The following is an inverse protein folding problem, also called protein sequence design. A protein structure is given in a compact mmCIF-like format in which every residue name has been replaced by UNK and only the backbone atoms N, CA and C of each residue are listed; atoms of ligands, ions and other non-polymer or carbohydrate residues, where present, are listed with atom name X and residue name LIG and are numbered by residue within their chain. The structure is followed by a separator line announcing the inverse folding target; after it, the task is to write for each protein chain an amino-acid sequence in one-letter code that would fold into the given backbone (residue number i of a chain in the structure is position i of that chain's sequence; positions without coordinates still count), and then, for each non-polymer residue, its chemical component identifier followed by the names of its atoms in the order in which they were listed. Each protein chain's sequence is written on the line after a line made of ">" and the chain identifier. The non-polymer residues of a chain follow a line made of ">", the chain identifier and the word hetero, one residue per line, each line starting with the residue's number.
data_IF_066110596448
#
_entry.id   IF_066110596448
#
_cell.length_a   1.000
_cell.length_b   1.000
_cell.length_c   1.000
_cell.angle_alpha   90.00
_cell.angle_beta   90.00
_cell.angle_gamma   90.00
#
_symmetry.space_group_name_H-M   'P 1'
#
loop_
_entity.id
_entity.type
_entity.pdbx_description
1 polymer ?
#
# COMPACT_ATOMS: atom_id res chain seq x y z
N UNK A 1 21.81 -40.31 -16.76
CA UNK A 1 21.99 -38.69 -16.45
C UNK A 1 20.28 -38.64 -15.78
N UNK A 2 20.05 -38.62 -14.90
CA UNK A 2 18.82 -38.44 -14.60
C UNK A 2 18.07 -36.87 -14.72
N UNK A 3 17.00 -36.40 -15.19
CA UNK A 3 16.53 -34.75 -14.92
C UNK A 3 15.56 -35.21 -13.86
N UNK A 4 15.69 -34.04 -13.16
CA UNK A 4 15.41 -34.09 -11.39
C UNK A 4 13.38 -33.72 -11.95
N UNK A 5 13.03 -34.28 -11.12
CA UNK A 5 11.69 -34.37 -11.60
C UNK A 5 11.03 -32.62 -11.05
N UNK A 6 10.31 -32.12 -11.93
CA UNK A 6 9.50 -30.90 -11.30
C UNK A 6 10.05 -29.65 -11.70
N UNK A 7 10.42 -29.01 -13.07
CA UNK A 7 10.28 -27.49 -13.52
C UNK A 7 8.47 -26.96 -14.11
N UNK A 8 7.48 -27.43 -12.94
CA UNK A 8 6.15 -26.80 -13.38
C UNK A 8 6.24 -25.25 -12.96
N UNK A 9 5.61 -24.33 -13.97
CA UNK A 9 5.74 -23.10 -13.04
C UNK A 9 5.15 -22.99 -11.63
N UNK A 10 6.10 -21.97 -10.54
CA UNK A 10 5.75 -21.77 -9.63
C UNK A 10 4.18 -22.03 -9.43
N UNK A 11 3.52 -22.30 -8.29
CA UNK A 11 2.89 -22.65 -7.61
C UNK A 11 2.29 -21.00 -7.56
N UNK A 12 1.34 -20.34 -7.68
CA UNK A 12 1.61 -19.15 -7.93
C UNK A 12 1.21 -18.71 -6.18
N UNK A 13 0.85 -19.33 -5.13
CA UNK A 13 1.06 -18.91 -3.88
C UNK A 13 2.64 -18.86 -3.36
N UNK A 14 3.70 -19.33 -4.30
CA UNK A 14 4.94 -18.98 -4.03
C UNK A 14 5.50 -17.78 -4.60
N UNK A 15 4.89 -17.53 -5.70
CA UNK A 15 5.12 -16.61 -6.36
C UNK A 15 4.76 -14.81 -5.80
N UNK A 16 3.35 -15.03 -4.99
CA UNK A 16 2.18 -14.25 -4.41
C UNK A 16 3.16 -14.11 -2.24
N UNK A 17 3.62 -14.87 -1.80
CA UNK A 17 4.81 -15.39 -0.64
C UNK A 17 5.67 -14.25 -0.99
N UNK A 18 6.42 -14.73 -2.40
CA UNK A 18 7.52 -13.95 -2.64
C UNK A 18 7.72 -12.65 -2.92
N UNK A 19 6.73 -12.20 -3.64
CA UNK A 19 6.36 -11.18 -3.77
C UNK A 19 5.79 -10.04 -2.55
N UNK A 20 5.32 -10.80 -1.41
CA UNK A 20 4.78 -10.47 -0.46
C UNK A 20 6.19 -10.15 0.15
N UNK A 21 6.84 -11.10 0.79
CA UNK A 21 7.80 -10.51 1.13
C UNK A 21 8.93 -9.01 0.33
N UNK A 22 9.34 -8.83 -0.60
CA UNK A 22 9.78 -8.03 -0.94
C UNK A 22 8.93 -6.65 -0.96
N UNK A 23 7.38 -6.79 -0.99
CA UNK A 23 6.65 -5.30 -0.55
C UNK A 23 6.73 -4.73 1.39
N UNK A 24 7.05 -6.20 1.65
CA UNK A 24 7.26 -6.10 3.42
C UNK A 24 9.04 -5.07 3.78
N UNK A 25 9.53 -6.08 2.79
CA UNK A 25 11.56 -6.00 3.27
C UNK A 25 11.63 -4.00 2.59
N UNK A 26 10.77 -4.19 1.07
CA UNK A 26 11.06 -2.23 0.96
C UNK A 26 10.11 -1.48 2.34
N UNK A 27 8.85 -1.59 2.36
CA UNK A 27 8.79 -0.86 4.04
C UNK A 27 9.78 -0.60 4.93
N UNK A 28 10.35 -1.90 4.86
CA UNK A 28 11.27 -1.69 6.06
C UNK A 28 12.74 -1.03 5.82
N UNK A 29 12.86 -1.39 4.30
CA UNK A 29 14.28 -0.83 4.00
C UNK A 29 14.19 0.96 3.76
N UNK A 30 12.63 1.41 3.12
CA UNK A 30 12.24 3.15 3.46
C UNK A 30 12.02 3.56 4.67
N UNK A 31 11.91 2.82 5.85
CA UNK A 31 11.79 3.16 7.22
C UNK A 31 13.41 3.78 7.44
N UNK A 32 14.06 2.52 7.56
CA UNK A 32 15.75 2.26 8.09
C UNK A 32 16.23 3.22 6.95
N UNK A 33 15.74 3.55 5.64
CA UNK A 33 16.33 4.75 4.87
C UNK A 33 16.16 6.12 5.26
N UNK A 34 14.66 6.75 6.08
CA UNK A 34 14.56 7.42 6.68
C UNK A 34 14.73 7.80 7.96
N UNK A 35 15.26 6.89 8.58
CA UNK A 35 16.10 7.16 9.48
C UNK A 35 17.32 7.42 9.86
N UNK A 36 18.04 7.17 8.73
CA UNK A 36 19.84 7.06 8.46
C UNK A 36 19.79 8.50 7.38
N UNK A 37 18.97 8.69 6.21
CA UNK A 37 19.46 9.72 5.50
C UNK A 37 17.95 10.54 5.36
N UNK A 38 17.19 11.15 6.23
CA UNK A 38 15.94 11.98 6.16
C UNK A 38 16.01 12.84 4.64
N UNK A 39 17.15 13.22 4.47
CA UNK A 39 17.18 14.11 3.08
C UNK A 39 16.88 13.54 2.45
N UNK A 40 17.41 12.39 1.65
CA UNK A 40 17.75 11.83 0.30
C UNK A 40 16.39 11.99 -0.52
N UNK A 41 15.25 11.75 -0.10
CA UNK A 41 14.00 11.94 -0.34
C UNK A 41 12.99 12.96 0.34
N UNK A 42 12.33 13.67 -0.39
CA UNK A 42 11.45 14.75 -0.46
C UNK A 42 10.28 13.68 1.22
N UNK A 43 9.61 14.31 2.17
CA UNK A 43 8.71 14.06 2.98
C UNK A 43 7.44 13.29 1.91
N UNK A 44 6.94 13.77 1.33
CA UNK A 44 5.84 13.45 0.62
C UNK A 44 6.35 12.28 -0.17
N UNK A 45 7.43 12.27 -0.89
CA UNK A 45 7.50 10.74 -1.78
C UNK A 45 7.64 9.54 -0.95
N UNK A 46 8.08 10.46 0.13
CA UNK A 46 8.40 9.05 1.10
C UNK A 46 7.00 8.25 1.60
N UNK A 47 6.29 9.31 2.04
CA UNK A 47 5.21 9.21 2.65
C UNK A 47 3.93 8.39 1.47
N UNK A 48 3.43 9.04 0.72
CA UNK A 48 3.16 8.60 -0.57
C UNK A 48 3.68 7.32 -0.82
N UNK A 49 4.78 6.99 -0.97
CA UNK A 49 5.58 5.53 -1.49
C UNK A 49 4.73 4.44 -0.25
N UNK A 50 5.43 4.72 1.39
CA UNK A 50 5.07 3.89 2.90
C UNK A 50 3.41 3.78 2.45
N UNK A 51 2.61 4.82 2.05
CA UNK A 51 1.07 4.72 2.21
C UNK A 51 0.63 3.70 1.18
N UNK A 52 1.21 3.84 0.21
CA UNK A 52 0.98 3.01 -1.19
C UNK A 52 0.93 1.70 -0.88
N UNK A 53 2.49 1.36 -0.46
CA UNK A 53 2.56 0.22 -0.44
C UNK A 53 1.81 -0.68 1.44
N UNK A 54 1.83 0.36 2.58
CA UNK A 54 0.52 -0.11 3.06
C UNK A 54 -0.58 -0.75 2.55
N UNK A 55 -1.43 0.37 1.55
CA UNK A 55 -2.36 -0.03 1.45
C UNK A 55 -2.68 -1.11 0.52
N UNK A 56 -1.42 -1.35 -0.51
CA UNK A 56 -1.33 -2.59 -1.11
C UNK A 56 -1.58 -3.73 -0.28
N UNK A 57 -0.63 -4.06 1.34
CA UNK A 57 -0.95 -4.75 2.33
C UNK A 57 -2.42 -5.20 2.48
N UNK A 58 -3.33 -4.11 2.98
CA UNK A 58 -4.74 -4.01 3.66
C UNK A 58 -5.40 -4.39 2.31
N UNK A 59 -5.73 -3.93 0.86
CA UNK A 59 -6.37 -4.65 0.04
C UNK A 59 -5.95 -6.07 -0.48
N UNK A 60 -4.59 -6.27 -0.29
CA UNK A 60 -4.07 -7.78 -0.98
C UNK A 60 -4.78 -8.71 0.12
N UNK A 61 -5.17 -8.17 1.27
CA UNK A 61 -5.69 -9.26 2.31
C UNK A 61 -7.28 -9.24 2.64
N UNK A 62 -7.76 -8.30 1.92
CA UNK A 62 -9.80 -7.70 1.25
C UNK A 62 -9.63 -8.87 0.22
N UNK A 63 -8.85 -8.89 -1.02
CA UNK A 63 -8.74 -9.87 -2.22
C UNK A 63 -8.38 -11.41 -1.82
N UNK A 64 -7.80 -11.57 -0.95
CA UNK A 64 -7.97 -12.83 -0.54
C UNK A 64 -8.82 -13.32 0.29
N UNK A 65 -10.08 -12.83 0.20
CA UNK A 65 -11.35 -12.88 1.39
C UNK A 65 -10.69 -13.41 2.95
N UNK A 66 -9.97 -12.43 3.03
CA UNK A 66 -9.39 -12.49 4.68
C UNK A 66 -10.33 -12.19 5.89
N UNK A 67 -11.25 -12.87 6.65
CA UNK A 67 -11.80 -12.30 7.85
C UNK A 67 -11.18 -10.75 7.73
N UNK A 68 -12.64 -9.66 8.35
CA UNK A 68 -12.52 -8.76 8.17
C UNK A 68 -11.92 -8.18 9.66
N UNK A 69 -12.10 -9.06 10.62
CA UNK A 69 -11.40 -8.80 11.80
C UNK A 69 -9.86 -8.50 11.76
N UNK A 70 -9.02 -9.27 10.85
CA UNK A 70 -8.17 -9.37 10.39
C UNK A 70 -7.35 -8.27 9.40
N UNK A 71 -8.47 -7.95 8.89
CA UNK A 71 -8.25 -6.72 7.60
C UNK A 71 -8.46 -5.59 8.71
N UNK A 72 -8.87 -5.42 9.56
CA UNK A 72 -8.88 -4.37 10.39
C UNK A 72 -8.02 -4.30 11.23
N UNK A 73 -7.73 -5.56 12.09
CA UNK A 73 -6.32 -5.71 13.02
C UNK A 73 -5.02 -5.10 12.13
N UNK A 74 -4.69 -5.31 10.54
CA UNK A 74 -4.10 -4.78 9.58
C UNK A 74 -3.82 -3.59 9.39
N UNK A 75 -5.23 -2.83 8.90
CA UNK A 75 -5.52 -1.60 8.87
C UNK A 75 -4.98 -0.90 9.50
N UNK A 76 -5.43 -0.82 11.36
CA UNK A 76 -5.21 -0.40 12.43
C UNK A 76 -3.85 0.03 12.44
N UNK A 77 -2.92 -1.11 12.46
CA UNK A 77 -1.31 -1.19 12.49
C UNK A 77 -0.85 -0.40 11.35
N UNK A 78 -1.27 -0.52 10.27
CA UNK A 78 -0.91 0.25 9.59
C UNK A 78 -0.89 1.94 9.35
N UNK A 79 -2.08 2.04 9.74
CA UNK A 79 -2.69 3.59 9.80
C UNK A 79 -3.89 3.60 10.95
N UNK A 80 -2.53 3.98 12.31
CA UNK A 80 -3.21 4.45 13.34
C UNK A 80 -4.30 5.58 13.33
N UNK A 81 -4.88 5.48 13.93
CA UNK A 81 -6.27 6.72 14.19
C UNK A 81 -5.88 8.19 15.07
N UNK A 82 -4.48 7.92 15.41
CA UNK A 82 -3.83 9.19 16.37
C UNK A 82 -2.36 9.83 15.21
N UNK A 83 -2.61 9.51 14.15
CA UNK A 83 -1.83 10.48 12.97
C UNK A 83 -0.44 9.72 13.46
N UNK A 84 0.44 10.34 12.68
CA UNK A 84 2.01 10.33 12.59
C UNK A 84 2.60 11.35 13.27
N UNK A 85 3.17 10.86 14.58
CA UNK A 85 3.52 10.99 15.75
C UNK A 85 4.87 12.33 14.79
N UNK A 86 5.33 11.73 13.81
CA UNK A 86 6.38 12.30 13.28
C UNK A 86 6.59 13.60 12.43
N UNK A 87 7.05 14.64 13.22
CA UNK A 87 7.15 16.04 12.47
C UNK A 87 8.50 16.15 11.62
N UNK A 88 8.37 15.73 10.59
CA UNK A 88 9.66 16.23 9.87
C UNK A 88 9.53 17.29 9.22
N UNK A 89 11.15 17.64 9.70
CA UNK A 89 11.36 19.21 9.66
C UNK A 89 11.61 19.45 8.25
N UNK A 90 10.95 18.66 7.22
CA UNK A 90 10.93 19.55 6.01
C UNK A 90 9.43 19.04 5.37
N UNK A 91 8.90 18.89 6.10
CA UNK A 91 7.48 18.68 5.92
C UNK A 91 6.28 20.11 5.90
N UNK A 92 6.04 19.92 4.79
CA UNK A 92 5.09 21.67 4.37
C UNK A 92 3.75 21.43 5.39
N UNK A 93 2.92 22.09 5.70
CA UNK A 93 2.31 21.76 6.54
C UNK A 93 0.62 21.52 5.56
N UNK A 94 0.82 21.90 4.29
CA UNK A 94 -0.29 21.11 2.91
C UNK A 94 0.50 20.23 2.48
N UNK A 95 1.66 19.56 2.30
CA UNK A 95 1.81 17.57 2.31
C UNK A 95 1.49 17.41 3.63
N UNK A 96 1.53 17.62 4.85
CA UNK A 96 0.95 16.71 5.54
C UNK A 96 -0.22 16.21 6.05
N UNK A 97 -0.82 17.77 5.73
CA UNK A 97 -2.99 18.04 5.50
C UNK A 97 -3.38 16.69 4.13
N UNK A 98 -2.45 16.70 3.50
CA UNK A 98 -2.64 15.92 1.91
C UNK A 98 -2.84 14.36 2.22
N UNK A 99 -1.50 14.33 3.01
CA UNK A 99 -1.43 12.55 3.40
C UNK A 99 -2.25 12.16 4.62
N UNK A 100 -2.69 13.21 5.22
CA UNK A 100 -3.76 12.93 6.87
C UNK A 100 -4.84 12.80 5.73
N UNK A 101 -5.53 13.57 5.20
CA UNK A 101 -6.35 13.43 4.31
C UNK A 101 -6.49 11.85 3.65
N UNK A 102 -5.70 11.74 2.77
CA UNK A 102 -5.67 10.06 2.03
C UNK A 102 -5.25 9.12 2.69
N UNK A 103 -4.89 8.90 4.05
CA UNK A 103 -4.93 7.95 4.92
C UNK A 103 -6.30 8.21 5.72
N UNK A 104 -6.68 8.94 6.12
CA UNK A 104 -8.27 8.95 6.44
C UNK A 104 -8.86 8.57 5.70
N UNK A 105 -9.15 8.75 4.46
CA UNK A 105 -10.23 8.71 3.53
C UNK A 105 -10.21 7.07 3.03
N UNK A 106 -8.86 6.55 2.95
CA UNK A 106 -8.74 5.43 2.16
C UNK A 106 -9.24 3.98 4.16
N UNK A 107 -8.92 5.05 5.52
CA UNK A 107 -9.20 4.60 6.57
C UNK A 107 -10.90 3.77 6.58
N UNK A 108 -11.45 5.37 6.24
CA UNK A 108 -12.73 5.24 6.14
C UNK A 108 -13.30 3.87 5.07
N UNK A 109 -12.57 4.17 4.09
CA UNK A 109 -13.57 2.92 3.19
C UNK A 109 -12.96 1.75 3.48
N UNK A 110 -12.36 1.45 3.61
CA UNK A 110 -12.19 0.03 4.14
C UNK A 110 -12.86 -0.45 5.47
N UNK A 111 -13.43 0.66 6.26
CA UNK A 111 -14.19 0.50 7.66
C UNK A 111 -15.49 0.22 7.12
N UNK A 112 -16.00 1.03 5.90
CA UNK A 112 -17.21 0.95 5.31
C UNK A 112 -17.72 -0.32 4.71
N UNK A 113 -16.76 -0.62 3.98
CA UNK A 113 -16.51 -1.92 3.08
C UNK A 113 -16.45 -3.29 4.27
N UNK A 114 -16.04 -3.05 5.30
CA UNK A 114 -16.53 -4.24 6.54
C UNK A 114 -18.21 -4.23 7.03
N UNK A 115 -18.06 -2.71 6.70
CA UNK A 115 -19.79 -2.72 7.68
C UNK A 115 -20.90 -3.15 6.69
N UNK A 116 -20.90 -3.30 4.87
CA UNK A 116 -21.19 -3.54 4.13
C UNK A 116 -20.92 -4.43 3.26
N UNK A 117 -21.19 -5.77 3.33
CA UNK A 117 -20.40 -6.86 2.58
C UNK A 117 -21.58 -7.02 2.03
N UNK A 118 -22.13 -5.97 0.78
CA UNK A 118 -22.90 -5.86 -0.12
C UNK A 118 -22.06 -6.47 -1.85
N UNK A 119 -22.36 -7.85 -1.94
CA UNK A 119 -22.13 -8.43 -3.23
C UNK A 119 -20.82 -7.70 -3.84
N UNK A 120 -19.74 -8.61 -3.48
CA UNK A 120 -18.23 -8.25 -4.09
C UNK A 120 -18.66 -8.96 -5.30
N UNK A 121 -18.77 -8.45 -6.95
CA UNK A 121 -18.78 -8.62 -7.95
C UNK A 121 -17.71 -7.56 -8.69
N UNK A 122 -16.86 -7.72 -9.75
CA UNK A 122 -15.76 -8.04 -9.22
C UNK A 122 -14.88 -6.63 -8.91
N UNK A 123 -14.01 -7.28 -8.01
CA UNK A 123 -12.79 -6.13 -7.26
C UNK A 123 -11.61 -5.40 -8.58
N UNK A 124 -11.98 -5.14 -9.58
CA UNK A 124 -11.25 -4.77 -10.46
C UNK A 124 -11.51 -2.87 -10.41
N UNK A 125 -12.53 -1.93 -10.10
CA UNK A 125 -13.00 -1.45 -9.54
C UNK A 125 -12.15 -0.85 -8.44
N UNK A 126 -11.18 -1.32 -7.22
CA UNK A 126 -10.63 -0.85 -6.90
C UNK A 126 -8.95 -0.79 -7.37
N UNK A 127 -8.86 -1.33 -8.20
CA UNK A 127 -7.54 -2.09 -8.96
C UNK A 127 -7.21 -0.65 -10.00
N UNK A 128 -8.34 -0.15 -10.60
CA UNK A 128 -8.24 1.05 -11.46
C UNK A 128 -7.94 2.19 -11.06
N UNK A 129 -8.29 2.78 -9.33
CA UNK A 129 -8.34 3.86 -8.83
C UNK A 129 -7.11 3.96 -8.22
N UNK A 130 -5.82 3.66 -8.49
CA UNK A 130 -4.50 3.66 -8.63
C UNK A 130 -4.32 4.43 -9.62
N UNK A 131 -4.11 6.14 -9.48
CA UNK A 131 -3.71 7.04 -11.05
C UNK A 131 -2.11 6.78 -11.42
N UNK A 132 -1.93 6.32 -12.53
CA UNK A 132 -0.96 6.08 -13.24
C UNK A 132 -0.77 7.87 -13.48
N UNK A 133 0.04 8.68 -12.67
CA UNK A 133 0.16 10.02 -13.28
C UNK A 133 1.53 9.50 -13.90
N UNK A 134 1.36 9.02 -15.27
CA UNK A 134 2.35 9.53 -16.17
C UNK A 134 2.02 9.48 -17.81
N UNK A 135 1.84 10.72 -18.68
CA UNK A 135 1.50 10.99 -19.89
C UNK A 135 0.21 11.15 -20.11
N UNK A 136 -0.01 12.39 -20.15
CA UNK A 136 0.03 13.04 -21.53
C UNK A 136 -0.63 14.55 -20.98
N UNK A 137 1.17 15.41 -21.52
CA UNK A 137 0.85 17.17 -21.41
C UNK A 137 1.95 17.34 -23.23
N UNK A 138 1.71 16.64 -24.09
CA UNK A 138 2.38 17.47 -25.41
C UNK A 138 1.21 16.99 -26.45
N UNK A 139 1.04 17.18 -27.37
CA UNK A 139 1.10 18.45 -27.87
C UNK A 139 -0.31 19.06 -28.52
N UNK A 140 -0.69 20.88 -27.90
CA UNK A 140 -1.66 21.82 -28.58
C UNK A 140 -0.31 22.40 -29.51
N UNK A 141 -0.26 22.44 -30.68
CA UNK A 141 0.27 23.64 -31.47
C UNK A 141 -0.28 23.70 -32.83
#
# INVERSE_FOLDING_TARGET
>A
MATPPGAGPPPLRFVAAASWQVVRGLLDFLRSLRAIAPGLVRYRHHERLCMGLKAKVVVELILQGRPWAQVLKTLNHHFPESGPIVRDPKATKQDLRKILEAQETFYQQVKQLSEAPVDLTPLSALALNFPDQKSTRKLQT
#
